data_IF_576930547383
#
_entry.id   IF_576930547383
#
_cell.length_a   1.000
_cell.length_b   1.000
_cell.length_c   1.000
_cell.angle_alpha   90.00
_cell.angle_beta   90.00
_cell.angle_gamma   90.00
#
_symmetry.space_group_name_H-M   'P 1'
#
loop_
_entity.id
_entity.type
_entity.pdbx_description
1 polymer ?
#
# COMPACT_ATOMS: atom_id res chain seq x y z
N UNK A 1 6.63 25.81 -26.47
CA UNK A 1 5.43 25.30 -26.77
C UNK A 1 5.44 24.00 -26.78
N UNK A 2 6.11 23.28 -28.05
CA UNK A 2 5.98 21.58 -28.53
C UNK A 2 6.50 20.68 -26.97
N UNK A 3 7.33 21.10 -26.38
CA UNK A 3 8.03 20.59 -25.20
C UNK A 3 7.02 20.22 -23.81
N UNK A 4 6.30 21.28 -23.60
CA UNK A 4 5.25 21.60 -22.14
C UNK A 4 4.12 20.46 -23.07
N UNK A 5 3.71 20.47 -24.22
CA UNK A 5 2.80 19.77 -24.52
C UNK A 5 2.95 18.50 -24.43
N UNK A 6 3.97 17.79 -25.20
CA UNK A 6 4.90 16.30 -24.73
C UNK A 6 4.00 16.19 -23.33
N UNK A 7 5.06 17.08 -22.53
CA UNK A 7 4.56 16.75 -21.01
C UNK A 7 3.17 16.36 -20.60
N UNK A 8 2.45 17.20 -20.87
CA UNK A 8 1.05 17.19 -20.69
C UNK A 8 0.36 16.25 -20.77
N UNK A 9 1.12 15.51 -22.03
CA UNK A 9 0.44 14.67 -23.05
C UNK A 9 0.61 13.21 -21.64
N UNK A 10 1.95 13.49 -21.82
CA UNK A 10 2.97 12.07 -20.90
C UNK A 10 1.77 12.38 -19.31
N UNK A 11 1.58 13.16 -18.57
CA UNK A 11 1.30 13.41 -17.43
C UNK A 11 -0.20 12.66 -17.43
N UNK A 12 -1.17 12.79 -18.59
CA UNK A 12 -2.38 12.65 -18.49
C UNK A 12 -2.41 10.80 -19.12
N UNK A 13 -1.33 10.62 -20.04
CA UNK A 13 -1.53 9.32 -20.94
C UNK A 13 -1.30 7.88 -19.63
N UNK A 14 0.12 8.35 -18.96
CA UNK A 14 1.12 7.29 -18.28
C UNK A 14 -0.17 6.01 -17.80
N UNK A 15 -0.79 6.57 -16.53
CA UNK A 15 -2.18 5.92 -15.80
C UNK A 15 -2.84 4.76 -16.73
N UNK A 16 -3.34 5.60 -18.17
CA UNK A 16 -4.34 4.90 -18.46
C UNK A 16 -3.98 4.14 -19.69
N UNK A 17 -2.57 4.45 -19.75
CA UNK A 17 -1.32 3.35 -20.57
C UNK A 17 -1.06 2.25 -19.80
N UNK A 18 -0.87 2.22 -18.57
CA UNK A 18 -0.69 1.42 -17.34
C UNK A 18 -1.69 0.20 -17.61
N UNK A 19 -2.73 0.50 -17.35
CA UNK A 19 -3.88 -0.55 -17.08
C UNK A 19 -3.98 -1.50 -18.54
N UNK A 20 -4.02 -1.05 -19.63
CA UNK A 20 -3.78 -2.24 -20.51
C UNK A 20 -2.20 -2.59 -20.82
N UNK A 21 -1.80 -1.86 -20.39
CA UNK A 21 -0.37 -3.09 -20.42
C UNK A 21 -0.04 -4.18 -19.47
N UNK A 22 -1.38 -3.79 -18.09
CA UNK A 22 -1.19 -4.98 -17.17
C UNK A 22 -1.70 -6.12 -17.53
N UNK A 23 -2.77 -6.01 -18.18
CA UNK A 23 -3.55 -7.01 -19.01
C UNK A 23 -3.33 -7.72 -20.21
N UNK A 24 -1.92 -6.72 -21.02
CA UNK A 24 -1.18 -7.06 -21.98
C UNK A 24 0.06 -8.20 -21.60
N UNK A 25 0.16 -8.02 -20.17
CA UNK A 25 1.07 -8.53 -19.70
C UNK A 25 0.75 -9.99 -19.19
N UNK A 26 -0.29 -9.99 -18.27
CA UNK A 26 -1.02 -10.99 -18.12
C UNK A 26 -1.12 -12.18 -19.52
N UNK A 27 -1.42 -11.85 -20.27
CA UNK A 27 -2.10 -12.12 -21.32
C UNK A 27 -0.67 -13.04 -22.00
N UNK A 28 0.48 -12.28 -21.95
CA UNK A 28 1.81 -12.73 -23.00
C UNK A 28 2.44 -13.58 -22.21
N UNK A 29 2.40 -13.52 -21.29
CA UNK A 29 3.56 -14.40 -20.45
C UNK A 29 2.76 -15.19 -19.53
N UNK A 30 1.45 -15.58 -19.47
CA UNK A 30 0.76 -16.76 -19.36
C UNK A 30 1.75 -16.64 -17.76
N UNK A 31 1.42 -15.55 -16.76
CA UNK A 31 1.81 -15.21 -15.45
C UNK A 31 0.92 -16.59 -14.66
N UNK A 32 1.55 -17.24 -14.03
CA UNK A 32 1.08 -18.21 -13.37
C UNK A 32 -0.35 -17.37 -12.49
N UNK A 33 -1.15 -18.57 -11.97
CA UNK A 33 -2.52 -18.38 -11.55
C UNK A 33 -2.31 -17.14 -10.65
N UNK A 34 -2.97 -15.92 -9.95
CA UNK A 34 -3.49 -15.34 -9.21
C UNK A 34 -2.85 -15.22 -7.97
N UNK A 35 -2.27 -16.84 -7.30
CA UNK A 35 -2.03 -17.27 -6.21
C UNK A 35 -0.59 -17.12 -6.06
N UNK A 36 0.02 -17.42 -7.04
CA UNK A 36 1.52 -17.25 -7.16
C UNK A 36 2.02 -15.85 -6.80
N UNK A 37 1.22 -14.93 -7.42
CA UNK A 37 2.05 -13.72 -7.43
C UNK A 37 1.30 -12.72 -5.86
N UNK A 38 -0.09 -13.62 -5.76
CA UNK A 38 -0.36 -13.29 -3.59
C UNK A 38 0.03 -13.30 -2.77
N UNK A 39 1.18 -14.59 -3.09
CA UNK A 39 1.63 -15.02 -1.78
C UNK A 39 3.27 -14.28 -1.48
N UNK A 40 3.96 -13.66 -2.73
CA UNK A 40 4.63 -12.45 -2.75
C UNK A 40 4.26 -10.93 -2.62
N UNK A 41 2.71 -10.89 -2.89
CA UNK A 41 2.28 -9.51 -2.19
C UNK A 41 1.30 -10.34 -0.78
N UNK A 42 2.53 -10.28 0.11
CA UNK A 42 2.27 -10.21 1.28
C UNK A 42 1.63 -9.12 1.42
N UNK A 43 -0.20 -8.91 2.00
CA UNK A 43 -0.59 -7.60 2.68
C UNK A 43 -0.22 -7.18 3.84
N UNK A 44 0.16 -7.92 4.41
CA UNK A 44 0.42 -7.39 6.41
C UNK A 44 1.81 -7.81 6.24
N UNK A 45 3.12 -7.59 4.75
CA UNK A 45 4.35 -7.59 5.32
C UNK A 45 4.72 -6.12 5.57
N UNK A 46 6.23 -5.57 6.05
CA UNK A 46 6.67 -4.67 6.73
C UNK A 46 6.50 -3.53 5.57
N UNK A 47 7.30 -3.50 4.49
CA UNK A 47 7.14 -2.98 3.36
C UNK A 47 5.87 -2.61 3.10
N UNK A 48 4.64 -3.71 3.25
CA UNK A 48 3.31 -2.69 2.76
C UNK A 48 2.84 -2.17 4.02
N UNK A 49 3.32 -2.27 5.03
CA UNK A 49 2.54 -1.51 6.55
C UNK A 49 3.42 0.01 5.87
N UNK A 50 4.62 0.15 5.80
CA UNK A 50 5.22 1.33 6.40
C UNK A 50 5.50 1.99 5.41
N UNK A 51 5.77 1.64 3.96
CA UNK A 51 5.92 2.25 2.74
C UNK A 51 4.38 2.30 2.33
N UNK A 52 3.68 1.20 1.41
CA UNK A 52 3.01 1.19 0.52
C UNK A 52 1.69 1.58 1.17
N UNK A 53 1.24 1.88 2.50
CA UNK A 53 0.12 1.87 3.49
C UNK A 53 0.18 3.44 3.04
N UNK A 54 1.10 3.98 3.63
CA UNK A 54 1.76 5.13 3.46
C UNK A 54 2.20 6.37 2.31
N UNK A 55 1.93 5.94 1.23
CA UNK A 55 2.80 6.12 -0.17
C UNK A 55 2.18 7.85 -0.11
N UNK A 56 1.16 8.55 -0.06
CA UNK A 56 0.69 9.99 -0.46
C UNK A 56 2.00 10.24 0.57
N UNK A 57 2.42 9.87 1.79
CA UNK A 57 3.41 10.60 2.96
C UNK A 57 4.76 10.54 1.93
N UNK A 58 5.11 9.52 1.84
CA UNK A 58 6.60 9.72 0.83
C UNK A 58 6.42 10.18 -0.20
N UNK A 59 5.50 10.29 -1.07
CA UNK A 59 5.22 11.18 -2.30
C UNK A 59 5.37 12.32 -2.14
N UNK A 60 4.69 13.18 -0.34
CA UNK A 60 4.76 14.37 -0.17
C UNK A 60 6.05 14.65 0.39
N UNK A 61 7.08 14.20 0.78
CA UNK A 61 8.04 14.10 1.29
C UNK A 61 9.45 14.60 -0.06
N UNK A 62 9.46 13.37 -0.82
CA UNK A 62 10.03 13.53 -1.56
C UNK A 62 9.79 14.34 -2.24
N UNK A 63 8.81 14.59 -2.91
CA UNK A 63 8.24 15.85 -4.06
C UNK A 63 8.95 17.50 -4.00
N UNK A 64 8.34 17.66 -2.60
CA UNK A 64 8.46 18.45 -2.00
C UNK A 64 9.80 19.11 -1.78
N UNK A 65 10.39 18.06 -1.07
CA UNK A 65 12.11 17.81 -0.66
C UNK A 65 13.01 18.17 -2.21
N UNK A 66 12.69 17.67 -3.50
CA UNK A 66 12.95 18.19 -4.60
C UNK A 66 12.51 19.48 -5.06
N UNK A 67 11.04 20.13 -4.97
CA UNK A 67 10.56 21.05 -5.51
C UNK A 67 11.71 22.42 -4.52
N UNK A 68 11.88 22.42 -3.05
CA UNK A 68 12.71 22.77 -2.54
C UNK A 68 14.69 23.01 -2.58
N UNK A 69 14.78 21.83 -2.94
CA UNK A 69 16.18 21.61 -3.20
C UNK A 69 16.41 22.52 -5.05
N UNK A 70 15.90 22.04 -5.85
CA UNK A 70 15.67 22.48 -7.32
C UNK A 70 15.18 23.54 -7.58
N UNK A 71 14.53 24.44 -6.95
CA UNK A 71 13.75 26.00 -7.14
C UNK A 71 14.83 26.59 -6.66
N UNK A 72 15.70 26.56 -5.94
CA UNK A 72 16.76 27.33 -5.49
C UNK A 72 17.63 27.89 -6.47
N UNK A 73 17.76 26.99 -7.47
CA UNK A 73 18.98 27.13 -8.15
C UNK A 73 18.69 27.59 -9.60
N UNK A 74 17.19 27.47 -9.84
CA UNK A 74 16.85 28.29 -11.08
C UNK A 74 17.07 29.89 -11.16
N UNK A 75 17.67 30.40 -11.77
CA UNK A 75 18.01 31.92 -12.10
C UNK A 75 16.49 32.70 -11.89
N UNK A 76 15.62 31.92 -11.91
CA UNK A 76 14.17 32.94 -11.98
C UNK A 76 14.16 33.99 -10.65
N UNK A 77 13.39 34.99 -10.58
CA UNK A 77 13.63 35.91 -10.16
C UNK A 77 12.34 35.80 -8.68
N UNK A 78 12.43 36.25 -7.35
CA UNK A 78 12.22 35.91 -6.32
C UNK A 78 10.82 35.32 -6.45
N UNK A 79 9.87 36.58 -6.98
CA UNK A 79 8.27 36.58 -7.03
C UNK A 79 7.66 35.02 -8.22
N UNK A 80 8.91 34.91 -9.72
CA UNK A 80 8.50 33.59 -10.60
C UNK A 80 8.43 32.30 -9.28
N UNK A 81 9.28 32.73 -8.47
CA UNK A 81 9.73 31.37 -7.59
C UNK A 81 8.64 31.49 -6.96
N UNK A 82 8.22 32.17 -5.83
CA UNK A 82 7.13 32.21 -5.25
C UNK A 82 5.95 31.36 -6.13
N UNK A 83 5.35 32.47 -6.82
CA UNK A 83 3.99 31.54 -8.06
C UNK A 83 4.34 30.54 -8.35
N UNK A 84 5.39 29.28 -8.32
CA UNK A 84 5.38 28.34 -8.84
C UNK A 84 5.07 27.46 -7.50
N UNK A 85 5.81 27.64 -6.44
CA UNK A 85 5.44 27.36 -5.04
C UNK A 85 3.80 27.60 -4.83
N UNK A 86 3.04 28.55 -4.98
CA UNK A 86 2.17 28.86 -4.75
C UNK A 86 1.21 27.78 -5.63
N UNK A 87 1.27 27.75 -6.81
CA UNK A 87 0.31 27.05 -7.45
C UNK A 87 0.92 25.46 -7.54
N UNK A 88 2.03 24.71 -7.09
CA UNK A 88 2.14 23.53 -6.40
C UNK A 88 1.67 22.90 -4.89
N UNK A 89 1.54 23.76 -4.14
CA UNK A 89 0.89 23.77 -2.95
C UNK A 89 -0.84 23.92 -3.01
N UNK A 90 -1.27 24.97 -4.33
CA UNK A 90 -2.31 24.73 -4.51
C UNK A 90 -2.59 23.16 -5.33
N UNK A 91 -2.60 22.76 -6.48
CA UNK A 91 -2.36 21.09 -6.93
C UNK A 91 -2.26 20.54 -5.26
N UNK A 92 -1.62 20.13 -4.69
CA UNK A 92 -1.34 19.57 -3.50
C UNK A 92 -2.33 19.73 -2.31
N UNK A 93 -2.66 20.82 -1.97
CA UNK A 93 -3.65 20.96 -1.17
C UNK A 93 -5.60 20.41 -2.02
N UNK A 94 -5.35 20.43 -3.37
CA UNK A 94 -7.08 19.75 -3.79
C UNK A 94 -6.42 18.69 -4.01
N UNK A 95 -5.22 18.13 -4.39
CA UNK A 95 -5.42 16.22 -4.51
C UNK A 95 -5.80 15.65 -3.17
N UNK A 96 -5.04 16.18 -1.96
CA UNK A 96 -4.54 15.68 -0.54
C UNK A 96 -6.52 15.98 -0.18
N UNK A 97 -7.10 17.29 -0.61
CA UNK A 97 -8.63 17.00 0.17
C UNK A 97 -9.21 16.00 -0.94
N UNK A 98 -9.03 16.06 -1.87
CA UNK A 98 -9.74 15.03 -2.87
C UNK A 98 -9.74 13.54 -2.69
N UNK A 99 -8.33 13.16 -2.32
CA UNK A 99 -7.57 11.46 -1.46
C UNK A 99 -8.77 11.65 -0.15
N UNK A 100 -9.00 12.32 0.76
CA UNK A 100 -9.44 12.73 1.85
C UNK A 100 -10.63 12.34 2.06
N UNK A 101 -11.12 13.26 1.08
CA UNK A 101 -13.14 13.32 0.64
C UNK A 101 -13.26 11.49 0.26
N UNK A 102 -12.44 11.01 -1.00
CA UNK A 102 -12.71 9.76 -1.50
C UNK A 102 -12.69 8.32 -0.53
N UNK A 103 -11.51 9.01 0.25
CA UNK A 103 -11.06 7.62 1.33
C UNK A 103 -11.50 7.49 2.75
N UNK A 104 -11.66 8.92 3.38
CA UNK A 104 -11.47 8.80 4.54
C UNK A 104 -13.26 9.71 4.98
N UNK A 105 -13.18 9.43 6.63
CA UNK A 105 -14.53 10.05 6.86
C UNK A 105 -14.08 11.78 7.11
N UNK A 106 -14.84 12.47 6.57
CA UNK A 106 -14.85 13.46 6.31
C UNK A 106 -14.56 14.95 7.32
N UNK A 107 -15.21 13.97 8.57
CA UNK A 107 -14.94 14.88 9.58
C UNK A 107 -15.24 13.48 10.97
N UNK A 108 -14.23 13.57 11.82
CA UNK A 108 -14.13 13.03 13.06
C UNK A 108 -15.55 13.33 13.75
N UNK A 109 -16.30 12.32 13.84
CA UNK A 109 -17.71 12.54 14.76
C UNK A 109 -19.41 12.87 14.29
N UNK A 110 -18.79 13.40 12.90
CA UNK A 110 -19.86 12.76 12.05
C UNK A 110 -19.81 11.57 11.10
N UNK A 111 -21.69 11.04 10.80
CA UNK A 111 -21.93 9.88 10.26
C UNK A 111 -21.74 9.88 8.80
N UNK A 112 -21.07 10.70 8.32
CA UNK A 112 -20.72 10.82 6.88
C UNK A 112 -19.76 9.57 6.03
N UNK A 113 -20.21 8.40 5.70
CA UNK A 113 -19.10 7.99 4.83
C UNK A 113 -18.42 8.38 3.70
N UNK A 114 -17.10 7.57 3.69
CA UNK A 114 -16.08 8.37 2.52
C UNK A 114 -17.17 7.96 0.97
N UNK A 115 -16.86 8.99 0.00
CA UNK A 115 -17.48 8.86 -1.09
C UNK A 115 -17.47 7.58 -1.95
N UNK A 116 -16.23 6.85 -1.62
CA UNK A 116 -16.07 4.80 -1.95
C UNK A 116 -17.61 4.04 -1.29
N UNK A 117 -17.41 4.59 0.09
CA UNK A 117 -18.43 3.57 0.62
C UNK A 117 -19.75 3.97 0.17
N UNK A 118 -20.19 5.14 -0.03
CA UNK A 118 -21.30 5.84 -1.02
C UNK A 118 -21.66 5.40 -2.12
N UNK A 119 -20.93 5.29 -3.33
CA UNK A 119 -20.92 4.42 -4.19
C UNK A 119 -21.14 3.13 -4.07
N UNK A 120 -20.56 2.46 -3.28
CA UNK A 120 -20.85 1.34 -2.61
C UNK A 120 -22.14 0.84 -2.42
N UNK A 121 -22.58 1.21 -1.73
CA UNK A 121 -24.07 1.36 -0.89
C UNK A 121 -25.21 1.31 -1.86
N UNK A 122 -24.84 2.60 -2.65
CA UNK A 122 -25.31 2.87 -4.36
C UNK A 122 -25.62 2.53 -5.16
N UNK A 123 -24.15 1.67 -5.16
CA UNK A 123 -24.64 0.30 -6.04
C UNK A 123 -25.45 -1.05 -5.79
N UNK A 124 -26.31 -0.84 -4.43
CA UNK A 124 -26.45 -2.13 -4.07
C UNK A 124 -26.06 -2.95 -3.02
N UNK A 125 -24.59 -2.22 -2.74
CA UNK A 125 -24.02 -3.22 -1.72
C UNK A 125 -24.44 -2.92 0.08
N UNK A 126 -24.35 -4.27 0.73
CA UNK A 126 -24.43 -4.63 2.07
C UNK A 126 -23.97 -5.19 2.52
N UNK A 127 -23.64 -5.03 3.89
CA UNK A 127 -22.93 -5.85 5.08
C UNK A 127 -23.78 -6.89 5.45
N UNK A 128 -23.11 -8.12 5.16
CA UNK A 128 -23.61 -9.41 5.29
C UNK A 128 -23.23 -10.30 6.56
N UNK A 129 -23.54 -11.16 7.48
CA UNK A 129 -23.45 -11.95 8.44
C UNK A 129 -23.72 -13.52 8.41
N UNK A 130 -23.06 -14.24 7.25
CA UNK A 130 -23.44 -15.35 6.43
C UNK A 130 -22.47 -16.34 6.93
N UNK A 131 -23.30 -16.55 8.41
CA UNK A 131 -22.13 -16.99 9.66
C UNK A 131 -22.12 -18.70 9.17
N UNK A 132 -23.53 -19.22 8.78
CA UNK A 132 -23.76 -20.18 8.70
C UNK A 132 -23.83 -21.15 7.51
N UNK A 133 -23.39 -21.97 7.05
CA UNK A 133 -23.50 -22.79 5.86
C UNK A 133 -25.01 -23.10 5.38
N UNK A 134 -25.60 -22.94 3.95
CA UNK A 134 -27.00 -22.95 3.59
C UNK A 134 -27.09 -24.52 3.07
N UNK A 135 -25.57 -25.05 2.70
CA UNK A 135 -26.04 -26.82 2.01
C UNK A 135 -25.23 -27.60 3.68
N UNK A 136 -24.89 -27.58 4.66
CA UNK A 136 -25.15 -28.41 5.61
C UNK A 136 -25.59 -27.69 7.30
N UNK A 137 -26.37 -27.95 7.46
CA UNK A 137 -27.09 -27.69 8.49
C UNK A 137 -26.25 -27.58 10.11
N UNK A 138 -26.36 -26.62 10.33
CA UNK A 138 -25.62 -26.15 11.87
C UNK A 138 -24.36 -26.35 11.22
N UNK A 139 -23.25 -26.19 10.26
CA UNK A 139 -22.28 -25.79 10.18
C UNK A 139 -21.95 -24.46 9.71
N UNK A 140 -20.65 -24.06 10.16
CA UNK A 140 -19.92 -22.76 10.35
C UNK A 140 -19.70 -22.62 8.86
N UNK A 141 -19.69 -21.01 8.37
CA UNK A 141 -19.43 -21.47 6.52
C UNK A 141 -17.94 -20.88 6.22
N UNK A 142 -17.51 -22.25 6.07
CA UNK A 142 -16.18 -21.95 5.39
C UNK A 142 -16.05 -21.30 4.68
N UNK A 143 -16.59 -20.65 3.99
CA UNK A 143 -16.28 -19.43 2.67
C UNK A 143 -16.68 -18.19 3.42
N UNK A 144 -17.25 -18.28 4.37
CA UNK A 144 -17.52 -16.93 5.13
C UNK A 144 -16.20 -15.95 5.18
N UNK A 145 -16.13 -14.59 4.74
CA UNK A 145 -14.47 -13.73 4.69
C UNK A 145 -14.21 -14.42 3.32
N UNK A 146 -13.61 -14.92 2.99
CA UNK A 146 -12.88 -15.63 1.87
C UNK A 146 -12.99 -15.21 0.70
N UNK A 147 -11.82 -13.85 0.14
CA UNK A 147 -11.22 -13.58 -0.65
C UNK A 147 -9.64 -13.77 -0.47
N UNK A 148 -10.01 -15.27 -1.55
CA UNK A 148 -8.00 -15.82 -1.99
C UNK A 148 -7.42 -16.07 -0.79
N UNK A 149 -7.18 -16.96 0.22
CA UNK A 149 -5.92 -16.65 0.45
C UNK A 149 -6.48 -17.63 2.42
N UNK A 150 -5.48 -18.12 2.97
CA UNK A 150 -5.31 -19.05 4.21
C UNK A 150 -6.05 -17.80 5.11
N UNK A 151 -7.52 -17.18 5.31
CA UNK A 151 -7.98 -16.26 6.02
C UNK A 151 -8.30 -16.91 7.74
N UNK A 152 -8.43 -17.79 8.01
CA UNK A 152 -8.71 -18.51 9.39
C UNK A 152 -8.47 -17.38 10.50
N UNK A 153 -7.75 -16.62 10.90
CA UNK A 153 -7.50 -15.72 11.90
C UNK A 153 -8.55 -15.40 11.15
N UNK A 154 -8.93 -14.16 9.88
CA UNK A 154 -9.92 -12.93 10.16
C UNK A 154 -11.21 -13.56 9.97
N UNK A 155 -11.79 -14.79 10.10
CA UNK A 155 -12.46 -15.88 10.61
C UNK A 155 -13.07 -15.89 11.79
N UNK A 156 -12.37 -16.19 12.35
CA UNK A 156 -11.72 -16.30 13.85
C UNK A 156 -12.16 -14.92 14.90
N UNK A 157 -11.65 -13.83 13.69
CA UNK A 157 -11.74 -12.15 14.66
C UNK A 157 -13.28 -12.23 14.31
N UNK A 158 -13.70 -12.56 13.44
CA UNK A 158 -14.99 -12.05 12.54
C UNK A 158 -16.40 -12.61 13.71
N UNK A 159 -16.34 -14.16 13.83
CA UNK A 159 -16.87 -14.83 14.56
C UNK A 159 -16.45 -14.48 16.33
N UNK A 160 -15.93 -14.53 16.65
CA UNK A 160 -15.46 -13.79 18.52
C UNK A 160 -16.29 -12.48 18.13
N UNK A 161 -16.26 -11.27 17.52
CA UNK A 161 -17.29 -10.00 17.19
C UNK A 161 -18.41 -10.48 17.55
N UNK A 162 -18.74 -11.35 16.59
CA UNK A 162 -20.64 -11.44 16.73
C UNK A 162 -20.56 -12.25 17.97
N UNK A 163 -20.22 -12.87 18.15
CA UNK A 163 -20.61 -13.96 19.47
C UNK A 163 -20.73 -13.11 20.45
N UNK A 164 -19.77 -12.11 20.87
CA UNK A 164 -19.51 -11.15 21.96
C UNK A 164 -20.84 -9.94 21.92
N UNK A 165 -21.11 -9.75 20.57
CA UNK A 165 -22.30 -8.80 20.41
C UNK A 165 -23.71 -10.06 20.90
N UNK A 166 -23.90 -11.16 20.34
CA UNK A 166 -25.15 -11.47 20.26
C UNK A 166 -24.86 -11.74 21.96
N UNK A 167 -24.19 -12.35 22.82
CA UNK A 167 -23.95 -12.60 23.88
C UNK A 167 -24.57 -11.10 25.05
N UNK A 168 -25.14 -10.23 24.42
CA UNK A 168 -25.30 -9.11 25.21
C UNK A 168 -26.67 -9.16 25.25
N UNK A 169 -27.60 -9.91 24.55
CA UNK A 169 -29.20 -9.89 24.54
C UNK A 169 -28.93 -11.38 25.58
N UNK A 170 -30.01 -11.51 26.65
CA UNK A 170 -30.91 -12.11 27.12
C UNK A 170 -31.31 -12.88 26.57
N UNK A 171 -31.54 -14.24 26.50
CA UNK A 171 -32.92 -15.11 26.69
C UNK A 171 -34.34 -14.59 27.13
N UNK A 172 -35.26 -14.13 26.59
CA UNK A 172 -36.26 -13.71 27.26
C UNK A 172 -37.36 -15.19 27.57
N UNK A 173 -36.92 -15.74 28.33
CA UNK A 173 -37.49 -17.54 28.61
C UNK A 173 -37.80 -18.39 27.24
N UNK A 174 -38.28 -19.91 27.96
CA UNK A 174 -38.20 -20.82 26.90
C UNK A 174 -38.91 -21.06 25.93
N UNK A 175 -39.99 -19.88 25.23
CA UNK A 175 -41.05 -20.19 24.76
C UNK A 175 -40.62 -19.30 23.48
N UNK A 176 -39.66 -18.56 23.55
CA UNK A 176 -39.69 -17.38 22.45
C UNK A 176 -38.57 -17.97 21.74
N UNK A 177 -38.90 -17.87 20.33
CA UNK A 177 -38.24 -18.19 18.89
C UNK A 177 -37.04 -17.49 18.67
N UNK A 178 -36.80 -16.50 19.00
CA UNK A 178 -35.70 -15.78 18.96
C UNK A 178 -34.52 -15.95 20.04
N UNK A 179 -34.86 -16.46 21.31
CA UNK A 179 -34.20 -17.01 22.04
C UNK A 179 -33.62 -18.34 21.98
N UNK A 180 -34.58 -19.10 20.98
CA UNK A 180 -34.10 -20.91 20.80
C UNK A 180 -32.40 -20.45 19.56
N UNK A 181 -33.33 -19.23 19.20
CA UNK A 181 -31.86 -18.67 17.74
C UNK A 181 -31.01 -18.32 18.34
N UNK A 182 -30.75 -17.65 19.28
CA UNK A 182 -29.88 -16.69 20.06
C UNK A 182 -29.45 -17.85 20.73
N UNK A 183 -29.31 -18.67 21.66
CA UNK A 183 -29.13 -19.66 22.22
C UNK A 183 -28.11 -20.87 21.12
N UNK A 184 -28.44 -21.38 20.09
CA UNK A 184 -28.13 -21.91 18.90
C UNK A 184 -27.13 -21.27 18.45
N UNK A 185 -27.37 -20.35 18.02
CA UNK A 185 -26.16 -19.05 17.49
C UNK A 185 -25.01 -19.01 18.44
N UNK A 186 -24.94 -18.92 19.50
CA UNK A 186 -23.90 -18.59 20.92
C UNK A 186 -23.71 -19.89 21.24
N UNK A 187 -24.03 -21.11 21.17
CA UNK A 187 -23.56 -22.57 21.37
C UNK A 187 -22.34 -22.84 20.30
N UNK A 188 -23.10 -22.64 19.14
CA UNK A 188 -22.23 -23.02 17.80
C UNK A 188 -21.08 -22.40 17.55
N UNK A 189 -21.18 -21.14 17.60
CA UNK A 189 -19.90 -20.09 17.45
C UNK A 189 -19.17 -20.34 18.43
N UNK A 190 -19.54 -20.37 19.79
CA UNK A 190 -18.88 -20.69 20.91
C UNK A 190 -18.09 -21.65 20.76
N UNK A 191 -18.25 -22.90 20.41
CA UNK A 191 -17.70 -24.31 20.10
C UNK A 191 -16.22 -23.68 19.40
N UNK A 192 -16.26 -23.34 17.92
CA UNK A 192 -15.52 -23.00 17.13
C UNK A 192 -14.36 -21.86 17.88
N UNK A 193 -14.88 -21.37 18.88
CA UNK A 193 -13.99 -20.27 19.51
C UNK A 193 -13.06 -21.12 20.70
N UNK A 194 -13.67 -22.79 20.73
CA UNK A 194 -13.75 -23.31 22.25
C UNK A 194 -13.54 -22.06 23.72
N UNK A 195 -14.59 -21.57 23.41
CA UNK A 195 -15.40 -21.08 24.67
C UNK A 195 -16.77 -21.97 25.19
N UNK A 196 -17.13 -23.03 24.54
CA UNK A 196 -18.31 -23.57 24.65
C UNK A 196 -17.61 -25.38 25.19
N UNK A 197 -18.35 -25.70 26.01
CA UNK A 197 -17.98 -27.37 25.92
C UNK A 197 -18.78 -28.78 25.32
N UNK A 198 -20.36 -28.46 25.57
CA UNK A 198 -21.41 -28.74 24.71
C UNK A 198 -21.78 -28.04 23.23
N UNK A 199 -21.23 -28.91 22.27
CA UNK A 199 -21.54 -28.17 20.49
C UNK A 199 -22.47 -29.07 20.24
N UNK A 200 -23.26 -29.80 21.02
CA UNK A 200 -24.82 -30.34 20.05
C UNK A 200 -25.66 -29.11 19.68
N UNK A 201 -26.01 -29.66 18.30
CA UNK A 201 -26.94 -28.64 17.70
C UNK A 201 -28.45 -29.30 18.07
N UNK A 202 -29.11 -28.36 18.56
CA UNK A 202 -30.81 -28.70 18.15
C UNK A 202 -31.33 -28.94 16.75
N UNK A 203 -31.53 -30.11 16.51
CA UNK A 203 -32.03 -30.38 14.71
C UNK A 203 -33.27 -29.35 14.47
N UNK A 204 -34.05 -28.89 15.49
CA UNK A 204 -34.99 -27.96 14.87
C UNK A 204 -34.74 -26.52 14.46
N UNK A 205 -33.67 -26.03 14.61
CA UNK A 205 -32.98 -24.99 13.86
C UNK A 205 -32.45 -24.69 12.41
N UNK A 206 -33.02 -24.17 11.50
CA UNK A 206 -31.98 -24.19 10.40
C UNK A 206 -30.72 -23.41 10.41
N UNK A 207 -29.66 -23.45 9.49
CA UNK A 207 -29.07 -22.55 8.92
C UNK A 207 -29.27 -20.91 8.38
N UNK A 208 -30.48 -21.19 7.54
CA UNK A 208 -31.26 -20.51 6.91
C UNK A 208 -31.40 -19.09 8.09
N UNK A 209 -32.74 -20.01 8.96
CA UNK A 209 -33.06 -19.26 10.57
C UNK A 209 -32.00 -18.42 11.25
N UNK A 210 -30.57 -19.22 11.27
CA UNK A 210 -29.73 -18.49 12.33
C UNK A 210 -28.93 -17.13 11.65
N UNK A 211 -28.91 -17.19 9.86
CA UNK A 211 -28.41 -16.43 9.46
C UNK A 211 -29.29 -15.16 9.39
N UNK A 212 -30.57 -14.94 9.28
CA UNK A 212 -31.51 -14.07 9.57
C UNK A 212 -32.01 -13.72 10.24
N UNK A 213 -31.33 -14.54 11.68
CA UNK A 213 -31.55 -13.91 13.36
C UNK A 213 -30.63 -13.14 13.41
N UNK A 214 -29.34 -13.38 13.13
CA UNK A 214 -27.97 -12.49 13.68
C UNK A 214 -28.24 -11.53 12.70
N UNK A 215 -28.49 -11.61 11.34
CA UNK A 215 -28.65 -10.40 10.36
C UNK A 215 -29.79 -9.13 11.02
N UNK A 216 -31.04 -9.75 11.54
CA UNK A 216 -32.06 -8.81 12.33
C UNK A 216 -30.92 -8.31 13.45
N UNK A 217 -30.15 -9.24 14.61
CA UNK A 217 -29.55 -8.14 15.37
C UNK A 217 -28.66 -7.50 15.08
N UNK A 218 -28.32 -7.98 14.64
CA UNK A 218 -26.75 -6.61 13.60
C UNK A 218 -27.43 -5.78 13.41
N UNK A 219 -28.24 -6.07 12.35
CA UNK A 219 -29.15 -4.31 11.59
C UNK A 219 -29.87 -3.34 13.11
N UNK A 220 -30.09 -4.20 14.22
CA UNK A 220 -31.07 -3.45 15.14
C UNK A 220 -30.26 -2.21 16.00
N UNK A 221 -28.56 -2.28 15.65
CA UNK A 221 -27.58 -1.32 15.79
C UNK A 221 -27.50 0.05 15.07
N UNK A 222 -28.34 -0.05 13.91
CA UNK A 222 -28.04 0.98 12.94
C UNK A 222 -27.52 0.76 11.43
N UNK A 223 -28.17 1.86 10.98
CA UNK A 223 -27.40 1.34 9.86
C UNK A 223 -26.06 1.17 9.15
N UNK A 224 -25.28 0.39 8.73
CA UNK A 224 -24.27 -0.08 8.71
C UNK A 224 -23.98 0.77 7.06
N UNK A 225 -23.04 1.70 7.21
CA UNK A 225 -22.47 3.20 6.57
C UNK A 225 -21.57 2.70 5.39
N UNK A 226 -20.58 2.12 5.84
CA UNK A 226 -19.19 2.08 6.01
C UNK A 226 -18.68 0.43 6.29
N UNK A 227 -17.48 -0.08 5.25
CA UNK A 227 -16.74 -0.92 5.30
C UNK A 227 -16.14 -1.44 6.02
N UNK A 228 -15.61 -0.58 7.00
CA UNK A 228 -14.99 -0.45 8.42
C UNK A 228 -16.03 -0.81 9.68
N UNK A 229 -17.28 -0.10 9.23
CA UNK A 229 -17.82 -0.48 10.47
C UNK A 229 -18.53 -1.94 10.15
N UNK A 230 -18.80 -2.02 8.58
CA UNK A 230 -18.98 -3.71 8.87
C UNK A 230 -18.42 -5.02 9.34
N UNK A 231 -16.81 -4.07 8.77
CA UNK A 231 -15.98 -5.42 9.65
C UNK A 231 -15.21 -5.29 10.99
N UNK A 232 -15.82 -4.08 11.30
CA UNK A 232 -15.81 -3.87 13.63
C UNK A 232 -17.05 -5.06 14.13
N UNK A 233 -18.20 -5.03 13.06
CA UNK A 233 -19.47 -5.82 13.50
C UNK A 233 -19.42 -7.59 13.59
N UNK A 234 -18.13 -7.78 12.38
CA UNK A 234 -17.21 -9.29 11.77
C UNK A 234 -18.31 -9.34 10.98
N UNK A 235 -18.93 -8.54 10.52
CA UNK A 235 -19.45 -8.80 8.51
C UNK A 235 -18.70 -8.36 7.78
N UNK A 236 -18.80 -9.26 6.70
CA UNK A 236 -18.61 -8.64 5.36
C UNK A 236 -19.01 -7.81 4.21
N UNK A 237 -18.38 -7.18 3.24
CA UNK A 237 -18.67 -6.13 2.40
C UNK A 237 -19.32 -6.62 1.08
N UNK A 238 -20.32 -7.02 0.76
CA UNK A 238 -20.64 -7.52 -0.84
C UNK A 238 -21.60 -6.59 -1.57
N UNK A 239 -21.96 -7.70 -2.42
CA UNK A 239 -23.08 -6.86 -4.07
C UNK A 239 -22.65 -5.85 -4.55
N UNK A 240 -22.23 -5.04 -3.56
CA UNK A 240 -22.07 -3.47 -4.26
C UNK A 240 -20.59 -3.15 -5.28
N UNK A 241 -20.10 -2.62 -5.76
CA UNK A 241 -19.54 -2.21 -7.12
C UNK A 241 -18.80 -1.15 -6.06
N UNK A 242 -17.19 -1.71 -5.38
CA UNK A 242 -15.90 -0.37 -4.83
C UNK A 242 -15.27 -0.44 -5.68
N UNK A 243 -15.10 1.06 -5.48
CA UNK A 243 -14.24 1.33 -6.81
C UNK A 243 -12.70 1.46 -6.25
N UNK A 244 -11.97 1.10 -7.17
CA UNK A 244 -10.35 0.82 -6.54
C UNK A 244 -9.55 1.71 -6.14
N UNK A 245 -9.50 1.78 -4.76
CA UNK A 245 -9.07 2.79 -3.98
C UNK A 245 -7.20 3.07 -4.09
N UNK A 246 -6.77 1.79 -4.60
CA UNK A 246 -5.45 1.71 -4.58
C UNK A 246 -5.00 1.94 -5.87
N UNK A 247 -5.58 1.62 -6.86
CA UNK A 247 -5.77 2.85 -8.43
C UNK A 247 -6.04 3.90 -8.07
N UNK A 248 -6.89 4.64 -7.89
CA UNK A 248 -7.87 6.00 -7.70
C UNK A 248 -5.94 6.73 -6.92
N UNK A 249 -5.58 6.45 -5.63
CA UNK A 249 -4.30 7.13 -4.84
C UNK A 249 -3.36 6.97 -5.41
N UNK A 250 -2.82 5.64 -5.70
CA UNK A 250 -1.38 5.51 -7.23
C UNK A 250 -1.70 6.17 -7.95
N UNK A 251 -3.01 7.10 -8.92
CA UNK A 251 -2.73 7.62 -9.96
C UNK A 251 -2.84 9.30 -9.33
N UNK A 252 -3.05 9.29 -8.33
CA UNK A 252 -3.08 10.66 -7.69
C UNK A 252 -1.61 11.10 -7.24
N UNK A 253 -0.73 10.08 -6.76
CA UNK A 253 0.23 10.29 -6.44
C UNK A 253 1.48 10.33 -7.57
N UNK A 254 1.27 9.16 -8.72
CA UNK A 254 1.75 9.61 -9.96
C UNK A 254 1.59 10.75 -10.70
N UNK A 255 0.07 11.32 -10.82
CA UNK A 255 -0.42 12.38 -11.43
C UNK A 255 0.58 13.74 -10.99
N UNK A 256 0.75 14.13 -9.49
CA UNK A 256 1.21 14.69 -8.76
C UNK A 256 3.02 14.44 -8.80
N UNK A 257 3.42 13.36 -9.09
CA UNK A 257 5.03 13.73 -9.43
C UNK A 257 5.53 14.02 -10.74
N UNK A 258 4.82 13.48 -11.69
CA UNK A 258 4.63 13.75 -13.15
C UNK A 258 4.47 15.07 -13.20
N UNK A 259 3.71 16.11 -12.60
CA UNK A 259 2.68 17.06 -12.84
C UNK A 259 4.42 18.47 -12.10
N UNK A 260 4.65 18.08 -10.74
CA UNK A 260 5.60 18.93 -10.21
C UNK A 260 7.34 18.62 -11.06
N UNK A 261 7.54 17.52 -11.26
CA UNK A 261 8.53 17.03 -11.61
C UNK A 261 9.13 17.88 -13.34
N UNK A 262 8.06 18.09 -13.82
CA UNK A 262 8.14 18.92 -15.09
C UNK A 262 9.10 20.50 -15.13
N UNK A 263 8.48 21.24 -13.78
CA UNK A 263 9.24 22.43 -13.19
C UNK A 263 10.96 22.33 -12.57
N UNK A 264 11.07 21.16 -12.66
CA UNK A 264 12.66 21.18 -12.37
C UNK A 264 13.55 20.21 -12.85
N UNK A 265 12.97 19.29 -13.18
CA UNK A 265 13.85 18.14 -14.46
C UNK A 265 15.02 18.80 -14.65
N UNK A 266 14.87 19.41 -15.47
CA UNK A 266 16.35 19.99 -16.37
C UNK A 266 16.92 20.67 -15.51
N UNK A 267 16.98 21.59 -14.50
CA UNK A 267 17.69 21.72 -13.58
C UNK A 267 18.83 20.65 -12.69
N UNK A 268 17.71 19.61 -12.53
CA UNK A 268 18.12 18.09 -11.34
C UNK A 268 18.62 17.55 -12.23
N UNK A 269 18.21 16.94 -13.84
CA UNK A 269 19.39 16.05 -14.48
C UNK A 269 20.39 17.12 -15.04
N UNK A 270 20.48 18.41 -15.09
CA UNK A 270 21.43 19.10 -15.74
C UNK A 270 22.86 18.76 -14.09
N UNK A 271 22.48 18.73 -12.96
CA UNK A 271 22.85 18.99 -11.40
C UNK A 271 23.61 17.72 -11.20
N UNK A 272 22.59 15.89 -11.99
CA UNK A 272 23.11 15.25 -11.75
C UNK A 272 23.96 14.69 -12.52
N UNK A 273 24.00 15.14 -14.14
CA UNK A 273 25.41 14.76 -14.92
C UNK A 273 26.37 15.65 -14.36
N UNK A 274 26.08 16.79 -13.69
CA UNK A 274 27.35 17.33 -13.24
C UNK A 274 27.97 16.90 -12.25
N UNK A 275 27.20 16.74 -11.20
CA UNK A 275 28.25 15.49 -10.05
C UNK A 275 28.18 14.21 -9.96
N UNK A 276 27.86 13.59 -11.40
CA UNK A 276 28.33 12.49 -11.48
C UNK A 276 29.51 12.39 -11.86
N UNK A 277 30.62 11.55 -11.04
CA UNK A 277 31.90 11.72 -10.93
C UNK A 277 32.28 9.88 -11.01
N UNK A 278 32.05 9.28 -12.00
CA UNK A 278 31.96 7.64 -12.14
C UNK A 278 33.94 7.57 -12.00
N UNK A 279 34.77 8.24 -11.75
CA UNK A 279 36.48 7.88 -11.44
C UNK A 279 36.04 7.71 -9.79
N UNK A 280 35.85 8.49 -9.56
CA UNK A 280 35.64 8.70 -7.95
C UNK A 280 34.97 7.28 -7.56
N UNK A 281 33.95 6.91 -7.69
CA UNK A 281 32.92 5.92 -7.33
C UNK A 281 34.41 4.23 -7.76
N UNK A 282 35.17 4.15 -8.90
CA UNK A 282 35.84 3.34 -9.35
C UNK A 282 37.32 3.52 -8.33
N UNK A 283 37.34 4.80 -8.22
CA UNK A 283 38.61 4.48 -6.88
C UNK A 283 38.10 3.97 -5.76
N UNK A 284 37.27 4.58 -5.48
CA UNK A 284 36.89 3.35 -3.71
C UNK A 284 36.33 2.02 -3.94
N UNK A 285 35.56 2.05 -4.77
CA UNK A 285 35.37 0.44 -5.35
C UNK A 285 36.93 0.04 -5.55
N UNK A 286 38.05 0.41 -6.02
CA UNK A 286 39.27 0.07 -5.96
C UNK A 286 39.92 -0.40 -4.44
N UNK A 287 40.02 0.65 -3.79
CA UNK A 287 40.61 0.70 -2.20
C UNK A 287 39.90 -0.48 -1.58
N UNK A 288 38.53 -1.14 -1.96
CA UNK A 288 37.68 -2.02 -1.34
C UNK A 288 38.76 -3.39 -1.22
N UNK A 289 39.57 -3.53 -2.58
CA UNK A 289 39.93 -4.77 -2.99
C UNK A 289 41.41 -4.71 -3.13
N UNK A 290 42.37 -3.15 -2.52
CA UNK A 290 43.63 -3.31 -2.57
C UNK A 290 43.95 -3.98 -1.11
N UNK A 291 43.65 -4.86 -0.40
CA UNK A 291 43.74 -4.56 1.07
C UNK A 291 43.62 -6.35 1.04
N UNK A 292 43.98 -7.09 0.29
CA UNK A 292 43.95 -8.73 0.01
C UNK A 292 45.05 -9.30 1.29
N UNK A 293 44.53 -10.40 1.83
CA UNK A 293 45.51 -11.28 2.55
C UNK A 293 46.73 -11.64 1.82
N UNK A 294 47.07 -12.15 0.75
CA UNK A 294 48.24 -12.31 -0.80
C UNK A 294 48.86 -10.60 -0.76
N UNK A 295 48.55 -9.96 -0.80
CA UNK A 295 48.50 -8.49 -0.94
C UNK A 295 49.18 -7.52 0.57
N UNK A 296 48.63 -8.18 1.52
CA UNK A 296 49.80 -7.19 2.92
C UNK A 296 50.62 -8.19 2.95
N UNK A 297 50.44 -10.27 3.07
CA UNK A 297 51.43 -10.54 3.13
C UNK A 297 52.84 -10.58 2.40
N UNK A 298 52.52 -10.28 1.16
CA UNK A 298 53.80 -10.09 0.15
C UNK A 298 54.45 -8.60 0.39
N UNK A 299 53.76 -7.74 1.42
CA UNK A 299 54.10 -6.19 1.18
C UNK A 299 55.11 -5.78 2.56
N UNK A 300 55.21 -7.08 3.59
CA UNK A 300 55.57 -7.17 4.64
C UNK A 300 57.32 -7.37 4.03
N UNK A 301 57.75 -6.55 5.12
CA UNK A 301 59.15 -6.48 5.60
C UNK A 301 59.67 -7.68 5.98
N UNK A 302 60.89 -8.30 5.36
CA UNK A 302 61.84 -9.20 5.59
C UNK A 302 61.72 -9.70 7.47
N UNK A 303 62.21 -8.69 8.30
CA UNK A 303 62.20 -8.46 10.10
C UNK A 303 60.44 -8.49 10.28
N UNK A 304 59.73 -7.99 10.01
CA UNK A 304 57.96 -8.19 9.94
C UNK A 304 57.97 -9.69 9.68
N UNK A 305 58.30 -10.28 8.94
CA UNK A 305 57.45 -11.80 8.47
C UNK A 305 58.08 -13.10 9.52
N UNK A 306 59.14 -12.23 10.45
CA UNK A 306 59.37 -13.40 11.35
C UNK A 306 58.37 -13.16 12.83
N UNK A 307 57.58 -11.88 12.64
CA UNK A 307 56.66 -12.01 14.17
C UNK A 307 55.50 -12.78 13.29
N UNK A 308 55.00 -13.65 14.21
CA UNK A 308 53.98 -14.19 13.84
C UNK A 308 52.45 -13.66 14.01
N UNK A 309 53.12 -12.20 15.41
CA UNK A 309 51.53 -11.70 15.56
C UNK A 309 51.33 -10.56 14.95
N UNK A 310 52.38 -10.09 14.45
CA UNK A 310 52.36 -9.13 13.19
C UNK A 310 51.74 -9.59 11.80
N UNK A 311 52.35 -10.98 11.51
CA UNK A 311 51.62 -11.38 10.13
C UNK A 311 50.20 -11.74 10.79
N UNK A 312 49.57 -12.62 11.61
CA UNK A 312 48.17 -12.70 12.01
C UNK A 312 47.15 -11.20 12.02
N UNK A 313 48.10 -10.48 12.76
CA UNK A 313 47.39 -8.78 12.44
C UNK A 313 46.95 -8.25 11.17
N UNK A 314 47.81 -8.32 10.11
CA UNK A 314 47.82 -7.63 8.75
C UNK A 314 47.39 -8.70 7.54
N UNK A 315 47.13 -10.22 7.97
CA UNK A 315 46.84 -11.18 6.92
C UNK A 315 45.04 -10.78 7.20
N UNK A 316 44.66 -11.15 8.95
CA UNK A 316 43.57 -11.94 9.31
C UNK A 316 42.54 -10.58 9.50
N UNK A 317 43.49 -9.66 10.36
CA UNK A 317 42.46 -8.56 11.03
C UNK A 317 42.33 -6.99 10.57
N UNK A 318 43.16 -6.61 9.72
CA UNK A 318 43.57 -5.61 9.19
C UNK A 318 42.51 -6.01 7.58
N UNK A 319 42.36 -6.79 6.90
CA UNK A 319 41.53 -6.69 5.77
C UNK A 319 40.19 -6.71 6.52
N UNK A 320 39.16 -7.64 7.04
CA UNK A 320 38.23 -7.32 7.20
C UNK A 320 37.54 -6.49 7.94
N UNK A 321 38.76 -5.73 8.74
CA UNK A 321 38.45 -4.03 9.63
C UNK A 321 38.44 -2.92 8.51
N UNK A 322 39.33 -3.37 7.39
CA UNK A 322 39.79 -1.99 6.46
C UNK A 322 38.70 -2.05 5.52
N UNK A 323 38.04 -3.28 5.18
CA UNK A 323 37.47 -3.70 4.06
C UNK A 323 35.65 -2.83 4.74
N UNK A 324 35.65 -3.22 5.92
CA UNK A 324 34.13 -2.98 6.58
C UNK A 324 34.58 -1.66 6.77
N UNK A 325 35.58 -0.91 7.32
CA UNK A 325 35.05 0.89 7.48
C UNK A 325 35.66 1.58 5.84
N UNK A 326 35.76 0.94 4.79
CA UNK A 326 35.49 1.59 3.48
C UNK A 326 34.36 1.12 2.92
N UNK A 327 34.05 0.19 3.35
CA UNK A 327 32.47 -0.03 2.74
C UNK A 327 31.59 0.81 3.55
N UNK A 328 31.75 1.30 4.98
CA UNK A 328 30.71 2.10 5.42
C UNK A 328 30.84 3.39 4.68
N UNK A 329 32.45 4.16 4.89
CA UNK A 329 32.76 4.81 3.95
C UNK A 329 31.96 5.32 2.82
N UNK A 330 31.89 4.54 1.85
CA UNK A 330 31.32 3.93 0.50
C UNK A 330 29.74 4.28 0.68
N UNK A 331 29.13 3.52 1.52
CA UNK A 331 27.77 3.42 2.12
C UNK A 331 27.12 4.95 2.04
N UNK A 332 27.79 5.60 2.97
CA UNK A 332 27.94 7.12 3.45
C UNK A 332 27.85 7.76 2.66
N UNK A 333 28.71 7.64 1.44
CA UNK A 333 29.12 8.63 0.50
C UNK A 333 27.84 8.23 -0.07
N UNK A 334 27.68 7.12 -0.60
CA UNK A 334 26.64 7.13 -1.87
C UNK A 334 25.18 7.43 -1.20
N UNK A 335 24.87 6.88 -0.13
CA UNK A 335 23.90 7.79 0.83
C UNK A 335 23.79 8.67 0.45
N UNK A 336 24.68 10.11 0.96
CA UNK A 336 24.79 11.79 0.75
C UNK A 336 24.12 11.89 -0.74
N UNK A 337 25.24 11.18 -1.86
CA UNK A 337 25.01 11.64 -3.07
C UNK A 337 23.51 11.45 -3.63
N UNK A 338 23.14 10.11 -3.01
CA UNK A 338 21.66 9.57 -3.61
C UNK A 338 20.34 10.80 -2.72
N UNK A 339 20.96 10.76 -1.32
CA UNK A 339 19.76 11.75 -0.64
C UNK A 339 19.38 13.47 -0.67
N UNK A 340 21.07 13.69 -0.60
CA UNK A 340 21.69 14.92 -0.21
C UNK A 340 21.64 15.80 -1.69
N UNK A 341 22.78 15.38 -2.27
CA UNK A 341 23.28 16.13 -3.59
C UNK A 341 22.06 15.61 -4.69
N UNK A 342 21.58 14.63 -4.72
CA UNK A 342 20.57 14.17 -5.77
C UNK A 342 19.19 13.66 -5.49
N UNK A 343 18.36 14.46 -4.50
CA UNK A 343 17.23 13.46 -4.31
C UNK A 343 16.20 13.11 -5.38
N UNK A 344 16.70 13.50 -6.84
CA UNK A 344 15.64 13.57 -7.75
C UNK A 344 16.16 11.68 -8.49
N UNK A 345 16.80 11.40 -8.03
CA UNK A 345 17.17 9.93 -7.78
C UNK A 345 15.96 8.99 -7.25
N UNK A 346 15.62 9.51 -6.03
CA UNK A 346 14.89 8.80 -4.68
C UNK A 346 13.50 8.83 -5.40
N UNK A 347 12.95 10.62 -5.98
CA UNK A 347 11.64 10.78 -6.94
C UNK A 347 11.20 9.75 -8.04
N UNK A 348 12.77 9.36 -8.33
CA UNK A 348 12.13 8.86 -10.07
C UNK A 348 11.94 6.90 -9.72
N UNK A 349 12.69 7.02 -8.47
CA UNK A 349 12.51 5.51 -8.24
C UNK A 349 11.16 5.55 -7.18
N UNK A 350 10.92 6.23 -7.04
CA UNK A 350 9.80 6.38 -5.82
C UNK A 350 8.61 5.99 -7.16
N UNK A 351 8.53 6.92 -7.98
CA UNK A 351 7.78 7.36 -9.59
C UNK A 351 7.56 5.43 -10.13
N UNK A 352 8.60 5.34 -10.03
CA UNK A 352 8.76 3.84 -10.60
C UNK A 352 7.77 2.58 -9.87
N UNK A 353 8.55 2.96 -8.44
CA UNK A 353 7.26 1.57 -7.54
C UNK A 353 6.13 1.99 -7.49
N UNK A 354 5.66 3.52 -7.79
CA UNK A 354 4.40 3.39 -8.11
C UNK A 354 3.60 3.28 -9.58
N UNK A 355 4.93 3.52 -10.26
CA UNK A 355 3.86 2.50 -11.91
C UNK A 355 3.76 0.92 -11.04
N UNK A 356 4.87 0.48 -10.99
CA UNK A 356 5.00 -1.01 -10.78
C UNK A 356 3.29 -1.46 -9.61
N UNK A 357 3.49 -0.95 -8.92
CA UNK A 357 2.64 -1.23 -7.32
C UNK A 357 0.93 -1.12 -8.17
N UNK A 358 0.68 0.23 -9.53
CA UNK A 358 -0.58 0.52 -9.97
C UNK A 358 -0.30 -0.98 -11.27
N UNK A 359 0.31 -1.68 -11.77
CA UNK A 359 0.67 -2.99 -12.37
C UNK A 359 0.32 -3.99 -11.78
N UNK A 360 0.94 -4.13 -10.41
CA UNK A 360 0.85 -4.96 -9.80
C UNK A 360 -0.67 -5.24 -9.49
N UNK A 361 -1.07 -4.14 -8.80
CA UNK A 361 -2.69 -4.21 -8.66
C UNK A 361 -3.46 -4.38 -9.61
N UNK A 362 -3.04 -4.36 -11.09
CA UNK A 362 -4.25 -4.49 -12.23
C UNK A 362 -3.79 -5.83 -12.13
N UNK A 363 -3.08 -6.63 -11.83
CA UNK A 363 -2.80 -8.00 -12.18
C UNK A 363 -3.14 -8.95 -11.76
N UNK A 364 -3.58 -8.36 -9.84
CA UNK A 364 -3.76 -9.52 -8.65
C UNK A 364 -5.25 -9.12 -8.39
N UNK A 365 -5.42 -7.67 -8.10
CA UNK A 365 -6.30 -7.29 -7.23
C UNK A 365 -7.32 -6.51 -8.45
N UNK A 366 -8.95 -6.43 -7.43
CA UNK A 366 -10.45 -6.05 -8.42
C UNK A 366 -10.67 -6.48 -10.11
N UNK A 367 -11.83 -6.56 -9.89
CA UNK A 367 -12.46 -6.64 -10.96
C UNK A 367 -11.81 -5.51 -12.17
N UNK A 368 -12.15 -5.60 -13.39
CA UNK A 368 -12.05 -4.26 -14.70
C UNK A 368 -12.70 -3.02 -14.62
N UNK A 369 -13.79 -3.56 -14.04
CA UNK A 369 -14.78 -2.71 -13.64
C UNK A 369 -14.63 -1.63 -12.44
N UNK A 370 -14.29 -2.05 -10.81
CA UNK A 370 -13.44 -1.63 -10.01
C UNK A 370 -12.25 -0.57 -10.49
N UNK A 371 -11.15 -1.23 -11.32
CA UNK A 371 -10.13 -0.35 -11.77
C UNK A 371 -10.58 0.72 -12.67
N UNK A 372 -11.62 0.55 -13.57
CA UNK A 372 -11.74 1.79 -14.57
C UNK A 372 -12.55 2.76 -13.40
N UNK A 373 -13.09 2.07 -12.57
CA UNK A 373 -13.85 3.57 -11.99
C UNK A 373 -13.06 4.17 -10.99
N UNK A 374 -11.60 3.59 -10.48
CA UNK A 374 -10.89 4.33 -9.16
C UNK A 374 -10.27 4.89 -10.18
N UNK A 375 -9.73 4.65 -11.43
CA UNK A 375 -9.28 5.60 -12.46
C UNK A 375 -10.08 6.30 -13.09
N UNK A 376 -11.20 6.67 -12.96
CA UNK A 376 -12.44 7.94 -13.28
C UNK A 376 -11.84 8.76 -12.65
N UNK A 377 -12.71 8.28 -11.17
CA UNK A 377 -11.99 9.29 -9.90
C UNK A 377 -11.43 9.89 -9.41
N UNK A 378 -10.23 9.03 -9.96
CA UNK A 378 -8.80 10.31 -9.85
C UNK A 378 -8.88 10.45 -11.09
N UNK A 379 -8.84 10.40 -12.20
CA UNK A 379 -9.24 11.70 -13.45
C UNK A 379 -9.94 12.92 -13.61
N UNK A 380 -11.18 12.40 -12.61
CA UNK A 380 -12.20 13.93 -12.53
C UNK A 380 -11.71 15.31 -11.61
N UNK A 381 -10.11 14.88 -10.64
CA UNK A 381 -9.81 16.02 -10.24
C UNK A 381 -8.52 16.40 -10.88
N UNK A 382 -7.80 14.44 -10.90
CA UNK A 382 -6.43 15.32 -11.30
C UNK A 382 -6.17 15.96 -12.73
N UNK A 383 -6.93 14.78 -13.65
CA UNK A 383 -7.07 15.23 -15.29
C UNK A 383 -7.52 17.18 -15.42
N UNK A 384 -8.67 17.06 -15.05
CA UNK A 384 -8.54 18.53 -14.97
C UNK A 384 -7.96 19.93 -14.59
N UNK A 385 -7.00 19.23 -13.13
CA UNK A 385 -6.34 19.75 -12.41
C UNK A 385 -5.23 20.35 -13.78
N UNK A 386 -4.19 19.09 -13.85
CA UNK A 386 -3.30 19.52 -15.05
C UNK A 386 -3.33 19.38 -15.81
N UNK A 387 -5.26 19.42 -16.82
CA UNK A 387 -5.41 20.04 -18.06
C UNK A 387 -5.32 21.39 -18.13
N UNK A 388 -5.85 22.08 -17.29
CA UNK A 388 -6.01 23.89 -17.13
C UNK A 388 -4.62 24.20 -16.66
N UNK A 389 -3.53 23.26 -15.86
CA UNK A 389 -2.00 23.85 -15.44
C UNK A 389 -1.31 24.57 -16.68
N UNK A 390 -2.09 24.40 -17.54
CA UNK A 390 -1.01 24.45 -19.01
C UNK A 390 -1.90 24.63 -20.28
#
# INVERSE_FOLDING_TARGET
MRTKQKLKILILITCPLTLPLGYIISRVFHLPTPYLISHWANKDGLINSIFVKKGWFWTTLLTWFCIFKYSSTATASSARRHSRLTRSLIRYIILTLWWFMFTQNLIPGTQLPPIMDIIFLLSGGKCQFDVFDLEHDGSLNESFQNVLGDQWRRRHKAWSRIYQFLSKFDSTGPSDSDSQLLDASLKTIGCVLNLEKECDMDHDVTSADLNSFIKRKMNSMGRISTSAMCRSHGGYWTMGHDPSGHIFLITLMTMFILGELQFFIQDAMARLLHDFNWVTILKQCGKLFDNGLIWNYIKLDSRDRRNWMRVIYETLILPPYTFAKEAAELVVLTGRFIIWDNPIILLITLLVVWLWSFLITTLVFHTVSEQLSGLFFAYMVAGILYWKAY
#
